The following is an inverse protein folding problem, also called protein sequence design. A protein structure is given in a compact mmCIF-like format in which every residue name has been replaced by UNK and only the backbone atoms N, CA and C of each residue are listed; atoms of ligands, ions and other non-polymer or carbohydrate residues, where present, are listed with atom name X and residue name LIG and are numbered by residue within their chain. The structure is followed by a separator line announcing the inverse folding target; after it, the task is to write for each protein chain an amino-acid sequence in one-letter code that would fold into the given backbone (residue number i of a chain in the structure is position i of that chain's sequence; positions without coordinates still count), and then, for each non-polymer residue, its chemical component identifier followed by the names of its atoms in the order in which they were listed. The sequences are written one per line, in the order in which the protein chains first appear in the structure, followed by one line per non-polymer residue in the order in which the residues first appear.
data_IF_397408843377
#
_entry.id   IF_397408843377
#
_cell.length_a   1.000
_cell.length_b   1.000
_cell.length_c   1.000
_cell.angle_alpha   90.00
_cell.angle_beta   90.00
_cell.angle_gamma   90.00
#
_symmetry.space_group_name_H-M   'P 1'
#
loop_
_entity.id
_entity.type
_entity.pdbx_description
1 polymer ?
#
# COMPACT_ATOMS: atom_id res chain seq x y z
N UNK A 1 7.72 5.19 -14.28
CA UNK A 1 8.70 6.01 -14.36
C UNK A 1 8.57 7.30 -14.04
N UNK A 2 9.03 7.30 -12.73
CA UNK A 2 8.76 8.51 -11.54
C UNK A 2 9.34 9.81 -12.13
N UNK A 3 10.75 9.62 -12.45
CA UNK A 3 11.29 10.84 -13.01
C UNK A 3 11.21 11.20 -14.34
N UNK A 4 10.36 10.13 -15.14
CA UNK A 4 10.15 10.75 -16.87
C UNK A 4 8.87 10.07 -17.10
N UNK A 5 7.79 10.14 -16.43
CA UNK A 5 6.64 9.59 -16.30
C UNK A 5 6.43 9.41 -18.24
N UNK A 6 6.24 10.38 -19.04
CA UNK A 6 6.00 10.78 -20.10
C UNK A 6 7.00 10.24 -21.43
N UNK A 7 8.04 9.38 -21.19
CA UNK A 7 8.98 9.41 -22.10
C UNK A 7 8.97 7.46 -21.86
N UNK A 8 9.27 7.12 -23.06
CA UNK A 8 9.91 5.93 -23.52
C UNK A 8 11.26 5.76 -23.22
N UNK A 9 11.18 4.12 -23.08
CA UNK A 9 12.77 3.57 -22.73
C UNK A 9 13.44 4.17 -24.03
N UNK A 10 13.13 3.90 -25.18
CA UNK A 10 14.24 4.89 -26.17
C UNK A 10 14.34 5.81 -26.35
N UNK A 11 13.89 6.83 -25.93
CA UNK A 11 13.59 8.06 -25.75
C UNK A 11 13.93 8.84 -24.44
N UNK A 12 14.31 7.91 -23.31
CA UNK A 12 14.95 8.05 -22.56
C UNK A 12 16.64 7.83 -22.49
N UNK A 13 16.70 7.08 -23.17
CA UNK A 13 18.04 6.70 -23.54
C UNK A 13 18.63 7.80 -23.89
N UNK A 14 18.29 8.39 -25.69
CA UNK A 14 18.70 9.83 -26.22
C UNK A 14 18.62 10.86 -25.32
N UNK A 15 17.63 11.05 -24.58
CA UNK A 15 17.75 12.32 -23.71
C UNK A 15 19.14 12.31 -23.52
N UNK A 16 18.67 10.99 -22.12
CA UNK A 16 19.90 10.95 -21.13
C UNK A 16 21.54 10.90 -21.91
N UNK A 17 21.51 10.79 -22.71
CA UNK A 17 22.49 10.91 -23.76
C UNK A 17 23.10 11.84 -24.40
N UNK A 18 22.45 12.75 -23.88
CA UNK A 18 22.60 14.79 -24.35
C UNK A 18 23.04 15.20 -23.04
N UNK A 19 22.52 14.88 -22.04
CA UNK A 19 22.98 15.03 -20.86
C UNK A 19 24.07 15.17 -20.09
N UNK A 20 24.46 16.38 -19.80
CA UNK A 20 26.00 16.38 -18.81
C UNK A 20 26.27 15.54 -18.08
N UNK A 21 27.52 14.79 -17.96
CA UNK A 21 27.82 13.92 -17.37
C UNK A 21 27.84 14.08 -15.79
N UNK A 22 27.90 15.31 -15.23
CA UNK A 22 27.78 15.94 -13.81
C UNK A 22 26.14 16.00 -13.62
N UNK A 23 25.85 16.50 -14.50
CA UNK A 23 23.98 16.13 -14.26
C UNK A 23 23.41 14.78 -14.12
N UNK A 24 23.94 13.88 -14.87
CA UNK A 24 23.78 12.21 -15.02
C UNK A 24 24.23 11.85 -13.52
N UNK A 25 25.12 12.42 -12.83
CA UNK A 25 25.94 11.62 -11.26
C UNK A 25 25.31 12.20 -10.55
N UNK A 26 24.81 13.47 -10.71
CA UNK A 26 23.68 14.20 -9.77
C UNK A 26 22.43 13.25 -9.21
N UNK A 27 21.71 13.20 -11.07
CA UNK A 27 20.55 12.42 -10.66
C UNK A 27 20.99 10.73 -10.32
N UNK A 28 22.10 10.27 -11.04
CA UNK A 28 22.55 8.88 -9.60
C UNK A 28 22.16 8.84 -8.55
N UNK A 29 22.62 10.21 -7.94
CA UNK A 29 22.25 10.19 -6.47
C UNK A 29 21.59 10.59 -6.07
N UNK A 30 20.31 11.23 -6.73
CA UNK A 30 18.99 11.37 -6.00
C UNK A 30 18.13 10.38 -6.11
N UNK A 31 18.57 9.14 -6.93
CA UNK A 31 18.05 7.79 -6.82
C UNK A 31 18.13 7.19 -5.39
N UNK A 32 18.93 7.11 -4.69
CA UNK A 32 19.60 7.07 -3.08
C UNK A 32 18.14 7.35 -2.46
N UNK A 33 17.81 8.44 -2.04
CA UNK A 33 16.86 8.94 -1.54
C UNK A 33 15.55 8.94 -1.75
N UNK A 34 15.51 8.91 -3.03
CA UNK A 34 13.86 8.16 -3.50
C UNK A 34 13.79 7.04 -3.44
N UNK A 35 14.93 5.81 -3.32
CA UNK A 35 14.49 4.55 -3.15
C UNK A 35 14.33 4.55 -1.49
N UNK A 36 14.95 4.90 -1.00
CA UNK A 36 14.43 5.08 1.00
C UNK A 36 13.05 5.35 1.28
N UNK A 37 12.89 6.75 0.51
CA UNK A 37 11.84 7.21 0.88
C UNK A 37 10.66 6.11 0.40
N UNK A 38 10.65 5.35 -0.99
CA UNK A 38 9.77 4.20 -1.22
C UNK A 38 9.54 3.02 -0.36
N UNK A 39 10.73 2.62 0.30
CA UNK A 39 10.89 2.04 1.10
C UNK A 39 10.11 1.84 2.27
N UNK A 40 10.03 3.03 2.80
CA UNK A 40 9.82 3.90 4.15
C UNK A 40 7.93 3.60 3.81
N UNK A 41 7.29 3.79 2.98
CA UNK A 41 6.31 4.46 2.37
C UNK A 41 5.40 2.32 2.28
N UNK A 42 6.58 1.92 1.53
CA UNK A 42 5.92 0.30 1.60
C UNK A 42 5.75 -0.82 2.78
N UNK A 43 6.91 -0.23 3.42
CA UNK A 43 6.93 -0.77 5.22
C UNK A 43 5.39 -0.45 5.92
N UNK A 44 5.06 1.04 5.80
CA UNK A 44 4.43 1.66 6.44
C UNK A 44 3.03 1.49 6.13
N UNK A 45 2.43 0.97 4.98
CA UNK A 45 1.31 0.69 3.85
C UNK A 45 1.38 -0.91 4.64
N UNK A 46 2.50 -1.23 4.69
CA UNK A 46 2.36 -3.12 4.89
C UNK A 46 2.31 -3.16 6.39
N UNK A 47 2.48 -2.46 7.26
CA UNK A 47 2.22 -2.38 8.34
C UNK A 47 0.73 -1.98 9.06
N UNK A 48 0.49 -1.12 8.40
CA UNK A 48 -1.38 -0.33 8.40
C UNK A 48 -2.10 -1.67 7.90
N UNK A 49 -1.59 -2.47 6.71
CA UNK A 49 -2.30 -3.97 6.35
C UNK A 49 -2.45 -4.56 7.51
N UNK A 50 -1.43 -4.72 8.25
CA UNK A 50 -1.80 -6.24 9.01
C UNK A 50 -2.08 -5.37 10.21
N UNK A 51 -2.18 -4.24 11.03
CA UNK A 51 -2.76 -3.56 12.22
C UNK A 51 -4.10 -3.80 11.59
N UNK A 52 -4.84 -3.60 10.41
CA UNK A 52 -6.22 -3.66 10.08
C UNK A 52 -6.43 -4.88 9.76
N UNK A 53 -5.97 -6.09 9.70
CA UNK A 53 -6.60 -7.48 9.84
C UNK A 53 -6.20 -7.59 11.37
N UNK A 54 -5.44 -6.96 12.15
CA UNK A 54 -6.08 -7.31 13.42
C UNK A 54 -6.99 -7.13 14.20
N UNK A 55 -7.02 -5.53 13.57
CA UNK A 55 -8.33 -5.21 14.26
C UNK A 55 -9.85 -5.67 13.35
N UNK A 56 -9.46 -6.22 12.45
CA UNK A 56 -10.46 -7.05 11.92
C UNK A 56 -10.89 -8.09 12.20
N UNK A 57 -9.73 -8.72 12.96
CA UNK A 57 -10.04 -10.29 13.44
C UNK A 57 -10.76 -10.02 14.94
N UNK A 58 -10.03 -9.09 15.54
CA UNK A 58 -11.04 -8.29 16.57
C UNK A 58 -12.18 -8.43 16.82
N UNK A 59 -12.60 -7.69 15.48
CA UNK A 59 -14.34 -7.18 15.31
C UNK A 59 -15.21 -8.39 14.91
N UNK A 60 -14.51 -9.40 14.31
CA UNK A 60 -15.18 -10.70 14.00
C UNK A 60 -15.43 -11.33 15.40
N UNK A 61 -14.45 -11.72 15.73
CA UNK A 61 -14.97 -12.02 17.09
C UNK A 61 -15.71 -11.46 17.81
N UNK A 62 -15.78 -9.86 17.91
CA UNK A 62 -16.60 -9.27 18.59
C UNK A 62 -18.03 -9.52 17.84
N UNK A 63 -18.17 -9.68 16.58
CA UNK A 63 -20.01 -10.32 15.99
C UNK A 63 -20.04 -11.56 16.27
N UNK A 64 -19.24 -11.98 16.29
CA UNK A 64 -20.03 -13.58 16.70
C UNK A 64 -20.12 -14.05 17.85
N UNK A 65 -19.88 -12.88 19.21
CA UNK A 65 -20.08 -13.27 20.23
C UNK A 65 -21.27 -12.45 20.32
N UNK A 66 -21.61 -11.13 19.67
CA UNK A 66 -22.87 -10.69 19.77
C UNK A 66 -23.99 -11.30 18.93
N UNK A 67 -23.78 -12.14 17.83
CA UNK A 67 -24.45 -13.58 17.10
C UNK A 67 -25.18 -14.44 18.29
N UNK A 68 -23.99 -14.85 18.98
CA UNK A 68 -24.44 -15.79 20.27
C UNK A 68 -25.34 -15.59 20.93
N UNK A 69 -24.63 -14.10 21.56
CA UNK A 69 -26.13 -13.00 22.38
C UNK A 69 -27.28 -13.24 21.84
N UNK A 70 -27.13 -13.01 20.95
CA UNK A 70 -28.99 -12.56 20.03
C UNK A 70 -29.93 -13.86 20.26
N UNK A 71 -28.96 -14.87 20.28
CA UNK A 71 -29.90 -15.85 19.61
C UNK A 71 -30.20 -16.35 21.35
N UNK A 72 -29.18 -16.47 21.79
CA UNK A 72 -30.04 -16.80 23.29
C UNK A 72 -30.32 -15.78 24.25
N UNK A 73 -30.93 -14.57 24.13
CA UNK A 73 -31.77 -13.45 24.32
C UNK A 73 -33.00 -13.99 23.42
N UNK A 74 -33.23 -14.46 22.16
CA UNK A 74 -34.22 -15.23 21.28
C UNK A 74 -34.37 -15.91 21.88
N UNK A 75 -34.25 -16.89 22.15
CA UNK A 75 -34.08 -18.84 22.86
C UNK A 75 -35.11 -17.72 24.16
N UNK A 76 -34.57 -17.58 25.50
CA UNK A 76 -34.57 -16.81 26.66
C UNK A 76 -36.19 -16.19 26.00
N UNK A 77 -36.65 -15.40 25.05
CA UNK A 77 -37.52 -14.82 24.97
C UNK A 77 -39.04 -15.49 24.56
N UNK A 78 -38.65 -16.94 23.92
CA UNK A 78 -39.94 -17.68 23.46
C UNK A 78 -40.02 -18.32 24.65
N UNK A 79 -39.24 -18.74 25.09
CA UNK A 79 -39.19 -19.37 26.66
C UNK A 79 -40.13 -18.48 27.75
N UNK A 80 -40.06 -17.42 28.02
CA UNK A 80 -40.44 -16.17 28.30
C UNK A 80 -42.28 -16.34 27.83
N UNK A 81 -42.22 -15.92 26.60
CA UNK A 81 -43.32 -15.77 25.76
C UNK A 81 -44.76 -17.03 25.82
N UNK A 82 -43.85 -18.10 26.27
CA UNK A 82 -44.35 -19.55 26.44
C UNK A 82 -45.00 -19.84 27.88
N UNK A 83 -44.25 -19.55 28.53
CA UNK A 83 -44.72 -19.15 29.98
C UNK A 83 -45.73 -18.23 30.34
N UNK A 84 -45.91 -17.27 29.69
CA UNK A 84 -47.01 -16.07 30.06
C UNK A 84 -48.47 -16.64 30.22
N UNK A 85 -49.28 -16.68 30.91
CA UNK A 85 -50.96 -16.78 30.43
C UNK A 85 -51.51 -16.21 29.31
N UNK A 86 -52.40 -16.53 28.95
CA UNK A 86 -53.47 -15.97 28.31
C UNK A 86 -53.03 -16.30 26.98
N UNK A 87 -54.03 -15.21 25.68
CA UNK A 87 -54.22 -15.77 24.24
C UNK A 87 -52.82 -15.22 23.47
N UNK A 88 -52.27 -15.53 22.28
CA UNK A 88 -51.17 -14.69 21.84
C UNK A 88 -50.89 -13.64 21.88
N UNK A 89 -52.04 -12.92 21.60
CA UNK A 89 -51.85 -11.05 21.50
C UNK A 89 -51.47 -10.83 22.93
N UNK A 90 -52.87 -11.27 23.81
CA UNK A 90 -52.11 -10.62 25.33
C UNK A 90 -50.85 -11.34 25.90
N UNK A 91 -50.15 -12.39 25.20
CA UNK A 91 -48.75 -12.46 25.96
C UNK A 91 -47.97 -11.61 24.75
N UNK A 92 -48.09 -11.41 23.85
CA UNK A 92 -46.80 -10.23 23.41
C UNK A 92 -46.82 -8.79 23.37
N UNK A 93 -48.12 -8.46 24.16
CA UNK A 93 -48.57 -7.47 24.93
C UNK A 93 -47.80 -7.29 26.47
N UNK A 94 -47.90 -8.60 26.91
CA UNK A 94 -47.17 -8.52 27.97
C UNK A 94 -45.67 -8.77 28.00
N UNK A 95 -45.09 -9.40 26.65
CA UNK A 95 -44.12 -9.46 26.65
C UNK A 95 -43.41 -8.33 25.87
N UNK A 96 -43.73 -7.01 25.28
CA UNK A 96 -43.36 -5.73 25.05
C UNK A 96 -43.13 -4.63 26.53
N UNK A 97 -44.75 -5.02 27.87
CA UNK A 97 -44.04 -4.19 28.76
C UNK A 97 -42.63 -4.78 29.47
N UNK A 98 -41.93 -6.21 29.52
CA UNK A 98 -40.80 -6.46 29.95
C UNK A 98 -39.63 -5.65 29.05
N UNK A 99 -39.71 -4.93 28.26
CA UNK A 99 -38.97 -4.01 27.69
C UNK A 99 -38.02 -5.13 27.41
N UNK A 100 -38.05 -6.24 26.39
CA UNK A 100 -37.36 -7.14 26.33
C UNK A 100 -36.41 -6.86 24.24
N UNK A 101 -35.55 -5.90 24.81
CA UNK A 101 -35.85 -5.40 23.17
C UNK A 101 -34.34 -5.96 23.28
N UNK A 102 -33.80 -6.52 22.01
CA UNK A 102 -32.61 -7.04 21.51
C UNK A 102 -30.99 -5.89 21.59
N UNK A 103 -30.38 -5.77 22.69
CA UNK A 103 -29.03 -4.67 23.16
C UNK A 103 -28.01 -5.01 21.56
N UNK A 104 -28.41 -6.65 21.87
CA UNK A 104 -27.02 -7.33 21.20
C UNK A 104 -27.14 -6.79 19.20
N UNK A 105 -28.68 -6.93 18.64
CA UNK A 105 -28.97 -6.59 17.28
C UNK A 105 -28.30 -5.31 16.73
N UNK A 106 -28.72 -3.99 17.50
CA UNK A 106 -28.28 -2.75 17.48
C UNK A 106 -26.70 -2.66 17.46
N UNK A 107 -25.68 -3.22 18.05
CA UNK A 107 -24.53 -3.81 18.33
C UNK A 107 -24.04 -4.36 17.42
N UNK A 108 -24.60 -5.36 17.16
CA UNK A 108 -24.15 -6.26 15.89
C UNK A 108 -24.56 -5.18 14.54
N UNK A 109 -25.24 -4.84 14.59
CA UNK A 109 -25.33 -3.60 13.45
C UNK A 109 -23.89 -2.90 13.34
N UNK A 110 -23.47 -2.10 14.59
CA UNK A 110 -22.94 -1.15 14.78
C UNK A 110 -21.12 -1.76 13.97
N UNK A 111 -21.03 -2.90 14.66
CA UNK A 111 -19.75 -3.66 14.37
C UNK A 111 -19.87 -4.38 13.16
N UNK A 112 -20.88 -4.58 12.14
CA UNK A 112 -20.75 -5.05 11.13
C UNK A 112 -20.49 -3.71 10.33
N UNK A 113 -21.11 -2.44 10.41
CA UNK A 113 -20.64 -1.21 9.70
C UNK A 113 -18.69 -0.95 9.54
N UNK A 114 -18.37 -1.16 11.16
CA UNK A 114 -16.51 -0.90 11.35
C UNK A 114 -16.02 -2.10 10.47
N UNK A 115 -16.64 -3.98 10.57
CA UNK A 115 -15.96 -4.73 9.53
C UNK A 115 -15.49 -4.02 8.41
N UNK A 116 -16.77 -3.61 7.77
CA UNK A 116 -16.97 -2.92 6.04
C UNK A 116 -15.78 -2.11 5.71
N UNK A 117 -15.96 -0.99 7.02
CA UNK A 117 -15.04 0.15 6.58
C UNK A 117 -13.22 -0.36 6.84
N UNK A 118 -12.89 -0.73 7.81
CA UNK A 118 -11.84 -2.13 7.48
C UNK A 118 -11.32 -2.64 6.81
N UNK A 119 -12.35 -3.40 5.81
CA UNK A 119 -12.69 -4.47 4.88
C UNK A 119 -12.02 -3.38 3.81
N UNK A 120 -12.37 -1.67 3.14
CA UNK A 120 -12.30 -1.32 2.53
C UNK A 120 -11.15 -0.45 2.39
N UNK A 121 -11.06 -0.11 3.87
CA UNK A 121 -9.49 0.14 3.70
C UNK A 121 -8.56 -0.34 3.63
N UNK A 122 -8.23 -1.62 4.16
CA UNK A 122 -7.17 -2.98 3.76
C UNK A 122 -6.77 -3.33 2.10
N UNK A 123 -8.34 -3.02 1.27
CA UNK A 123 -8.21 -3.04 0.12
C UNK A 123 -7.71 -1.68 -0.96
N UNK A 124 -7.65 -0.44 -0.22
CA UNK A 124 -7.16 0.69 -0.82
C UNK A 124 -5.85 0.17 -0.36
N UNK A 125 -5.39 0.17 0.53
CA UNK A 125 -4.01 -0.13 1.17
C UNK A 125 -3.53 -1.09 0.27
N UNK A 126 -3.64 -2.05 0.25
CA UNK A 126 -3.14 -3.38 -1.04
C UNK A 126 -3.08 -2.63 -2.20
N UNK A 127 -4.26 -1.78 -2.65
CA UNK A 127 -3.90 -1.51 -3.96
C UNK A 127 -2.77 -0.35 -4.36
N UNK A 128 -2.56 0.60 -3.20
CA UNK A 128 -1.73 1.64 -2.90
C UNK A 128 -0.50 0.81 -2.87
N UNK A 129 -0.20 -0.27 -2.21
CA UNK A 129 1.22 -1.33 -1.98
C UNK A 129 1.56 -1.62 -3.26
N UNK A 130 0.24 -2.29 -4.54
CA UNK A 130 0.71 -2.84 -5.52
C UNK A 130 1.87 -1.57 -6.50
N UNK A 131 0.55 -0.18 -6.34
CA UNK A 131 1.31 0.87 -7.23
C UNK A 131 2.88 1.31 -6.60
N UNK A 132 2.76 1.39 -5.12
CA UNK A 132 3.98 1.37 -5.07
C UNK A 132 4.90 0.43 -5.30
N UNK A 133 5.15 -0.19 -5.33
CA UNK A 133 5.67 -1.51 -5.79
C UNK A 133 5.91 -1.57 -7.60
N UNK A 134 5.04 -1.36 -8.14
CA UNK A 134 5.39 -1.09 -9.67
C UNK A 134 5.81 0.41 -9.85
N UNK A 135 5.81 1.08 -8.90
CA UNK A 135 6.71 2.54 -8.98
C UNK A 135 8.48 2.64 -8.67
N UNK A 136 8.30 1.20 -7.71
CA UNK A 136 9.69 0.82 -7.45
C UNK A 136 10.06 0.55 -8.35
N UNK A 137 9.31 -0.52 -9.40
CA UNK A 137 10.49 -1.58 -10.30
C UNK A 137 10.52 -0.29 -11.30
N UNK A 138 9.93 0.55 -11.82
CA UNK A 138 9.58 1.39 -12.68
C UNK A 138 10.70 2.36 -12.45
N UNK A 139 11.42 2.88 -10.99
CA UNK A 139 12.18 3.58 -10.85
C UNK A 139 13.67 2.84 -11.00
N UNK A 140 13.59 1.56 -10.39
CA UNK A 140 15.06 0.37 -10.89
C UNK A 140 15.18 0.80 -12.52
N UNK A 141 14.28 0.08 -13.38
CA UNK A 141 14.31 0.33 -15.10
C UNK A 141 14.98 1.45 -15.21
N UNK A 142 14.63 2.40 -14.41
CA UNK A 142 15.12 3.83 -15.42
C UNK A 142 17.33 4.16 -14.61
N UNK A 143 17.01 3.58 -13.42
CA UNK A 143 18.15 3.77 -13.13
C UNK A 143 19.18 2.99 -13.42
N UNK A 144 19.05 1.68 -14.44
CA UNK A 144 19.65 0.87 -15.09
C UNK A 144 19.99 1.36 -16.11
N UNK A 145 19.13 2.52 -16.85
CA UNK A 145 19.22 3.38 -18.18
C UNK A 145 20.16 4.22 -18.02
N UNK A 146 19.98 5.00 -16.89
CA UNK A 146 20.91 6.11 -16.13
C UNK A 146 22.48 5.88 -15.77
N UNK A 147 22.81 4.45 -15.25
CA UNK A 147 23.65 3.61 -14.77
C UNK A 147 24.35 3.52 -16.25
N UNK A 148 23.74 2.85 -17.44
CA UNK A 148 24.09 2.52 -18.88
C UNK A 148 24.83 3.73 -19.30
N UNK A 149 24.67 5.03 -19.35
CA UNK A 149 24.39 5.96 -19.86
C UNK A 149 25.66 6.46 -19.73
N UNK A 150 25.95 6.66 -18.03
CA UNK A 150 26.85 6.72 -17.41
C UNK A 150 28.25 6.06 -17.37
N UNK A 151 28.03 4.59 -17.70
CA UNK A 151 29.06 4.09 -18.32
C UNK A 151 29.87 3.75 -19.19
N UNK A 152 28.67 4.16 -20.00
CA UNK A 152 29.41 5.05 -21.80
C UNK A 152 29.85 6.27 -21.63
N UNK A 153 29.27 7.13 -21.10
CA UNK A 153 30.34 8.23 -21.07
C UNK A 153 31.18 8.12 -20.42
N UNK A 154 31.97 7.82 -19.01
CA UNK A 154 32.55 7.50 -18.15
C UNK A 154 34.10 7.04 -19.49
N UNK A 155 33.57 5.66 -19.81
CA UNK A 155 34.50 5.22 -21.22
C UNK A 155 34.91 6.04 -22.35
N UNK A 156 33.88 7.02 -22.60
CA UNK A 156 34.43 7.73 -23.78
C UNK A 156 35.60 8.79 -22.80
N UNK A 157 34.98 9.18 -21.73
CA UNK A 157 36.23 10.59 -21.62
C UNK A 157 37.38 10.18 -21.17
N UNK A 158 37.40 8.55 -20.83
CA UNK A 158 38.56 7.80 -20.78
C UNK A 158 39.39 7.64 -21.93
N UNK A 159 38.64 7.27 -22.84
CA UNK A 159 39.60 7.16 -24.01
C UNK A 159 39.84 8.44 -24.89
N UNK A 160 39.39 9.78 -24.52
CA UNK A 160 39.56 10.81 -25.25
C UNK A 160 41.17 11.47 -24.30
N UNK A 161 41.34 11.28 -23.04
CA UNK A 161 42.70 11.43 -22.25
C UNK A 161 44.12 10.47 -22.78
N UNK A 162 43.24 9.90 -23.21
CA UNK A 162 44.41 8.32 -23.39
C UNK A 162 45.17 9.12 -24.96
N UNK A 163 43.88 9.36 -25.34
CA UNK A 163 44.61 9.98 -26.95
C UNK A 163 45.09 11.16 -27.13
N UNK A 164 44.92 11.82 -25.75
CA UNK A 164 45.46 13.18 -25.67
C UNK A 164 46.94 13.17 -25.29
N UNK A 165 46.81 11.92 -24.17
CA UNK A 165 48.20 11.38 -23.78
C UNK A 165 49.16 11.36 -24.93
N UNK A 166 49.05 10.45 -25.76
CA UNK A 166 50.12 9.71 -26.48
C UNK A 166 50.17 10.82 -27.68
N UNK A 167 49.35 11.91 -28.20
CA UNK A 167 49.79 13.34 -29.04
C UNK A 167 50.91 14.11 -28.87
N UNK A 168 51.55 13.80 -27.25
CA UNK A 168 52.51 15.12 -27.13
C UNK A 168 54.20 14.32 -26.86
N UNK A 169 54.60 13.52 -28.33
CA UNK A 169 56.18 13.11 -28.25
C UNK A 169 56.51 14.51 -28.48
N UNK A 170 57.87 15.20 -28.39
CA UNK A 170 58.35 16.09 -29.06
C UNK A 170 59.76 15.50 -29.85
N UNK A 171 59.59 15.55 -31.08
CA UNK A 171 60.39 15.67 -32.16
C UNK A 171 61.81 16.40 -31.55
N UNK A 172 62.32 16.09 -31.17
CA UNK A 172 63.67 16.52 -31.21
C UNK A 172 64.53 16.42 -32.34
N UNK A 173 64.44 17.31 -33.35
CA UNK A 173 65.14 17.46 -34.54
C UNK A 173 66.49 18.09 -34.23
N UNK A 174 67.59 17.13 -34.30
CA UNK A 174 69.27 17.68 -34.82
C UNK A 174 69.26 18.75 -33.83
#
# INVERSE_FOLDING_TARGET
MPFYPDKKTDELFEFLNDMLLHELVALNHSYGPHFEALEDKIERTEQDIRGDQEQLVALQERYDALERQSIAEAEKRKEAFASLPGNGAERYLQLGFFGVFSVADSQQGKVSIEIKKIKERIKNNETQLSDLIEEKKASMDELIIVNSVLALKRKRVETDHLELSSSSSPTLRN
#
